data_IF_121520794601
#
_entry.id   IF_121520794601
#
_cell.length_a   1.000
_cell.length_b   1.000
_cell.length_c   1.000
_cell.angle_alpha   90.00
_cell.angle_beta   90.00
_cell.angle_gamma   90.00
#
_symmetry.space_group_name_H-M   'P 1'
#
loop_
_entity.id
_entity.type
_entity.pdbx_description
1 polymer ?
#
# COMPACT_ATOMS: atom_id res chain seq x y z
N UNK A 1 1.77 15.53 27.84
CA UNK A 1 2.27 14.72 26.53
C UNK A 1 1.10 15.49 25.33
N UNK A 2 1.03 15.97 24.20
CA UNK A 2 0.20 16.65 23.30
C UNK A 2 0.11 15.09 22.41
N UNK A 3 -1.04 14.51 22.33
CA UNK A 3 -1.60 13.00 21.87
C UNK A 3 -1.36 13.34 19.87
N UNK A 4 -0.97 12.21 19.68
CA UNK A 4 -0.41 11.79 18.39
C UNK A 4 -1.68 12.28 17.60
N UNK A 5 -2.71 13.63 17.03
CA UNK A 5 -3.01 13.84 16.53
C UNK A 5 -2.89 13.18 14.68
N UNK A 6 -3.38 11.93 14.63
CA UNK A 6 -2.74 11.59 13.38
C UNK A 6 -4.28 11.70 12.60
N UNK A 7 -4.65 12.14 11.61
CA UNK A 7 -5.87 12.06 10.67
C UNK A 7 -5.85 10.54 9.99
N UNK A 8 -6.88 10.07 9.92
CA UNK A 8 -7.06 8.67 9.27
C UNK A 8 -7.94 9.14 7.91
N UNK A 9 -7.84 8.68 6.47
CA UNK A 9 -8.47 8.51 5.39
C UNK A 9 -9.21 7.58 5.34
N UNK A 10 -10.36 8.02 5.43
CA UNK A 10 -11.50 6.83 4.78
C UNK A 10 -12.35 7.52 3.79
N UNK A 11 -12.33 6.48 3.06
CA UNK A 11 -13.20 5.99 1.92
C UNK A 11 -14.14 5.30 2.22
N UNK A 12 -15.48 5.28 2.55
CA UNK A 12 -16.97 4.67 2.68
C UNK A 12 -16.99 3.93 1.36
N UNK A 13 -17.71 3.00 1.32
CA UNK A 13 -18.86 2.14 0.39
C UNK A 13 -19.46 2.81 -0.42
N UNK A 14 -20.03 2.82 -1.39
CA UNK A 14 -20.45 3.45 -2.12
C UNK A 14 -22.25 3.33 -1.60
N UNK A 15 -22.45 2.91 -1.02
CA UNK A 15 -23.57 2.31 -0.71
C UNK A 15 -23.97 3.19 1.02
N UNK A 16 -22.75 2.84 1.44
CA UNK A 16 -22.47 3.51 3.04
C UNK A 16 -22.24 4.81 3.27
N UNK A 17 -21.80 5.76 1.98
CA UNK A 17 -21.31 7.00 2.04
C UNK A 17 -22.18 8.26 2.82
N UNK A 18 -23.50 7.82 2.43
CA UNK A 18 -24.54 8.95 2.86
C UNK A 18 -24.95 9.01 4.57
N UNK A 19 -24.64 7.40 4.69
CA UNK A 19 -24.44 7.23 6.34
C UNK A 19 -23.34 7.80 6.88
N UNK A 20 -22.20 7.20 6.32
CA UNK A 20 -21.28 8.01 6.69
C UNK A 20 -20.74 9.56 6.63
N UNK A 21 -21.24 9.79 5.71
CA UNK A 21 -21.45 11.66 6.04
C UNK A 21 -22.35 12.06 6.98
N UNK A 22 -23.00 11.68 6.89
CA UNK A 22 -24.58 12.37 8.28
C UNK A 22 -23.75 12.35 9.78
N UNK A 23 -23.26 10.81 10.05
CA UNK A 23 -22.28 10.20 11.12
C UNK A 23 -20.99 11.45 11.04
N UNK A 24 -20.19 11.64 9.87
CA UNK A 24 -19.15 12.34 9.55
C UNK A 24 -19.09 13.99 10.10
N UNK A 25 -20.79 14.80 9.69
CA UNK A 25 -21.43 15.82 10.24
C UNK A 25 -21.80 16.09 11.77
N UNK A 26 -21.75 15.19 12.55
CA UNK A 26 -22.04 15.43 14.01
C UNK A 26 -20.79 15.27 14.93
N UNK A 27 -19.81 14.99 14.30
CA UNK A 27 -18.58 15.08 14.83
C UNK A 27 -17.67 16.52 15.30
N UNK A 28 -16.84 16.20 16.98
CA UNK A 28 -16.51 17.31 17.60
C UNK A 28 -14.77 16.77 17.64
N UNK A 29 -13.81 16.90 17.35
CA UNK A 29 -13.68 18.07 15.92
C UNK A 29 -13.99 17.30 14.93
N UNK A 30 -14.51 18.49 14.03
CA UNK A 30 -15.31 17.98 13.21
C UNK A 30 -14.42 17.10 11.66
N UNK A 31 -15.08 16.67 11.13
CA UNK A 31 -14.06 15.21 10.29
C UNK A 31 -14.37 16.17 8.89
N UNK A 32 -12.77 16.56 8.77
CA UNK A 32 -12.90 17.02 6.93
C UNK A 32 -13.05 16.34 5.70
N UNK A 33 -13.44 16.76 4.51
CA UNK A 33 -13.67 16.29 3.37
C UNK A 33 -12.36 15.96 2.47
N UNK A 34 -11.40 15.30 2.67
CA UNK A 34 -10.06 15.04 1.77
C UNK A 34 -10.70 15.15 0.45
N UNK A 35 -11.30 14.29 -0.47
CA UNK A 35 -11.67 14.25 -1.42
C UNK A 35 -13.01 13.86 -1.40
N UNK A 36 -13.55 14.11 -2.84
CA UNK A 36 -15.29 13.64 -3.05
C UNK A 36 -15.48 12.20 -2.72
N UNK A 37 -14.86 11.13 -2.09
CA UNK A 37 -15.25 10.40 -1.91
C UNK A 37 -14.46 9.64 -1.00
N UNK A 38 -13.46 10.95 0.18
CA UNK A 38 -12.53 10.04 0.95
C UNK A 38 -13.08 11.19 2.37
N UNK A 39 -12.72 11.17 3.19
CA UNK A 39 -12.87 11.79 4.75
C UNK A 39 -11.69 11.89 5.20
N UNK A 40 -11.23 12.88 6.01
CA UNK A 40 -10.49 13.16 6.97
C UNK A 40 -11.07 13.12 8.30
N UNK A 41 -10.88 11.59 9.07
CA UNK A 41 -10.98 11.41 10.02
C UNK A 41 -9.98 11.55 11.42
N UNK A 42 -10.05 11.81 12.40
CA UNK A 42 -9.25 12.67 13.25
C UNK A 42 -9.28 10.63 13.76
N UNK A 43 -7.93 10.20 14.01
CA UNK A 43 -7.92 8.80 14.80
C UNK A 43 -8.63 8.59 15.92
N UNK A 44 -8.72 9.90 17.27
CA UNK A 44 -10.18 9.49 18.17
C UNK A 44 -11.33 9.23 17.35
N UNK A 45 -11.27 10.08 16.45
CA UNK A 45 -13.15 9.76 15.99
C UNK A 45 -13.30 8.31 15.26
N UNK A 46 -12.40 7.48 14.75
CA UNK A 46 -12.42 6.53 14.22
C UNK A 46 -12.99 5.66 14.64
N UNK A 47 -12.72 5.42 15.86
CA UNK A 47 -12.74 4.26 16.81
C UNK A 47 -14.18 4.10 17.31
N UNK A 48 -15.19 5.08 17.17
CA UNK A 48 -16.52 5.89 17.25
C UNK A 48 -17.54 5.56 16.51
N UNK A 49 -16.79 5.54 15.31
CA UNK A 49 -17.59 4.98 13.68
C UNK A 49 -18.07 3.65 14.38
N UNK A 50 -19.81 3.66 13.65
CA UNK A 50 -20.44 2.35 13.80
C UNK A 50 -19.34 1.47 13.21
N UNK A 51 -19.38 0.16 13.28
CA UNK A 51 -18.67 -0.57 12.39
C UNK A 51 -19.73 -0.88 11.33
N UNK A 52 -20.80 -0.87 11.26
CA UNK A 52 -22.27 -0.43 10.47
C UNK A 52 -21.60 0.00 9.12
N UNK A 53 -20.91 1.06 9.47
CA UNK A 53 -20.92 2.76 8.18
C UNK A 53 -19.28 2.34 7.71
N UNK A 54 -18.65 1.15 8.53
CA UNK A 54 -17.41 0.83 7.82
C UNK A 54 -17.35 -0.38 7.20
N UNK A 55 -17.75 -1.34 6.99
CA UNK A 55 -17.53 -2.30 6.45
C UNK A 55 -17.63 -2.09 4.99
N UNK A 56 -16.68 -2.49 4.44
CA UNK A 56 -16.72 -2.96 3.16
C UNK A 56 -16.11 -1.26 2.69
N UNK A 57 -15.73 -0.48 3.43
CA UNK A 57 -15.13 0.91 3.52
C UNK A 57 -13.66 0.84 3.25
N UNK A 58 -13.03 1.86 3.01
CA UNK A 58 -11.02 1.74 2.86
C UNK A 58 -10.65 3.00 3.79
N UNK A 59 -10.15 1.86 4.49
CA UNK A 59 -8.92 3.16 5.94
C UNK A 59 -7.86 3.60 5.18
N UNK A 60 -6.88 4.34 5.08
CA UNK A 60 -5.67 4.31 4.76
C UNK A 60 -5.89 3.62 3.80
N UNK A 61 -6.33 3.04 2.68
CA UNK A 61 -6.10 2.32 1.37
C UNK A 61 -5.85 0.24 1.66
N UNK A 62 -6.63 0.60 2.86
CA UNK A 62 -6.48 -0.86 3.44
C UNK A 62 -7.69 -1.06 4.11
N UNK A 63 -8.59 -2.18 3.24
CA UNK A 63 -9.82 -2.39 3.45
C UNK A 63 -10.11 -2.59 4.93
N UNK A 64 -11.18 -2.21 5.34
CA UNK A 64 -11.74 -1.98 6.59
C UNK A 64 -12.09 -3.40 6.99
N UNK A 65 -11.89 -4.00 8.22
CA UNK A 65 -12.08 -5.74 8.97
C UNK A 65 -12.94 -5.60 10.15
N UNK A 66 -13.84 -5.76 10.35
CA UNK A 66 -14.50 -6.03 11.64
C UNK A 66 -13.01 -6.41 13.29
N UNK A 67 -13.45 -6.15 13.99
CA UNK A 67 -12.47 -6.56 15.04
C UNK A 67 -12.87 -7.24 15.99
N UNK A 68 -14.29 -7.88 15.53
CA UNK A 68 -15.27 -9.49 15.65
C UNK A 68 -14.58 -9.91 14.99
N UNK A 69 -14.29 -9.99 13.79
CA UNK A 69 -13.80 -10.70 12.82
C UNK A 69 -12.33 -10.98 12.81
N UNK A 70 -11.65 -10.13 13.20
CA UNK A 70 -10.13 -10.16 14.21
C UNK A 70 -9.96 -10.32 15.51
N UNK A 71 -10.96 -11.47 15.94
CA UNK A 71 -11.01 -12.15 17.22
C UNK A 71 -10.43 -13.32 16.94
N UNK A 72 -9.07 -13.38 16.99
CA UNK A 72 -7.94 -14.59 16.87
C UNK A 72 -8.51 -15.84 16.95
N UNK A 73 -10.02 -15.64 15.77
CA UNK A 73 -9.96 -17.31 14.93
C UNK A 73 -9.25 -17.16 13.71
N UNK A 74 -7.79 -16.92 13.67
CA UNK A 74 -6.93 -16.70 12.65
C UNK A 74 -6.70 -17.68 12.56
N UNK A 75 -7.77 -17.93 11.46
CA UNK A 75 -7.86 -19.67 10.08
C UNK A 75 -7.81 -19.35 8.68
N UNK A 76 -7.29 -18.03 8.67
CA UNK A 76 -6.99 -17.69 7.30
C UNK A 76 -5.50 -17.25 7.33
N UNK A 77 -4.56 -18.61 6.48
CA UNK A 77 -3.07 -17.76 5.94
C UNK A 77 -2.54 -16.80 6.71
N UNK A 78 -2.08 -16.70 8.18
CA UNK A 78 -0.90 -16.08 8.76
C UNK A 78 0.27 -17.59 8.12
N UNK A 79 1.36 -17.26 7.15
CA UNK A 79 2.24 -18.57 6.89
C UNK A 79 2.65 -18.68 8.91
N UNK A 80 1.88 -20.16 9.29
CA UNK A 80 2.87 -20.43 10.73
C UNK A 80 4.27 -19.95 10.04
N UNK A 81 4.61 -19.67 10.54
CA UNK A 81 6.29 -19.62 10.71
C UNK A 81 6.23 -21.30 11.56
N UNK A 82 6.04 -22.45 10.36
CA UNK A 82 6.78 -23.57 10.76
C UNK A 82 8.08 -23.22 10.06
N UNK A 83 8.80 -22.26 11.11
CA UNK A 83 10.34 -22.72 11.08
C UNK A 83 10.24 -23.84 12.17
N UNK A 84 10.77 -24.97 11.53
CA UNK A 84 11.05 -26.20 11.99
C UNK A 84 11.39 -26.31 13.53
N UNK A 85 11.08 -25.84 14.38
CA UNK A 85 11.40 -26.26 16.07
C UNK A 85 11.49 -27.73 15.81
N UNK A 86 12.50 -28.43 15.55
CA UNK A 86 12.78 -29.73 15.17
C UNK A 86 13.03 -29.55 16.96
N UNK A 87 12.29 -30.63 17.54
CA UNK A 87 12.68 -30.50 19.24
C UNK A 87 14.04 -30.36 19.97
N UNK A 88 14.79 -29.94 19.04
CA UNK A 88 16.43 -29.63 19.18
C UNK A 88 16.83 -28.23 19.53
N UNK A 89 15.76 -27.37 19.32
CA UNK A 89 15.93 -25.99 19.49
C UNK A 89 17.16 -25.00 18.46
N UNK A 90 17.16 -24.51 18.83
CA UNK A 90 18.29 -23.41 18.05
C UNK A 90 19.12 -23.69 18.21
N UNK A 91 20.23 -24.59 16.90
CA UNK A 91 21.82 -24.44 17.67
C UNK A 91 22.56 -23.27 17.43
N UNK A 92 23.72 -23.42 18.00
CA UNK A 92 24.20 -21.91 17.85
C UNK A 92 25.89 -22.79 16.78
N UNK A 93 25.61 -21.75 15.91
CA UNK A 93 26.60 -22.83 14.30
C UNK A 93 28.28 -22.39 14.77
N UNK A 94 28.77 -23.75 14.91
CA UNK A 94 30.20 -23.75 15.40
C UNK A 94 30.88 -23.36 13.98
N UNK A 95 32.15 -22.34 13.75
CA UNK A 95 32.79 -22.04 12.54
C UNK A 95 33.88 -23.54 12.41
N UNK A 96 33.64 -24.30 11.17
CA UNK A 96 34.01 -25.41 10.93
C UNK A 96 33.64 -26.53 10.57
N UNK A 97 31.86 -26.58 11.01
CA UNK A 97 31.37 -27.49 11.24
C UNK A 97 30.65 -27.35 9.83
N UNK A 98 30.20 -29.24 9.00
CA UNK A 98 29.68 -28.85 8.14
C UNK A 98 27.79 -28.33 8.28
N UNK A 99 27.41 -27.49 7.42
CA UNK A 99 25.88 -27.22 7.74
C UNK A 99 25.21 -28.68 7.71
N UNK A 100 24.53 -28.62 7.90
CA UNK A 100 23.14 -29.67 8.25
C UNK A 100 22.69 -30.22 6.34
N UNK A 101 22.41 -31.03 6.06
CA UNK A 101 21.79 -31.08 5.11
C UNK A 101 20.18 -31.12 4.72
N UNK A 102 19.56 -30.08 4.11
CA UNK A 102 18.13 -29.77 3.69
C UNK A 102 17.68 -30.91 3.17
N UNK A 103 16.91 -31.26 3.51
CA UNK A 103 16.27 -32.33 2.75
C UNK A 103 15.32 -31.40 1.12
N UNK A 104 15.55 -32.36 0.11
CA UNK A 104 14.99 -31.82 -0.68
C UNK A 104 13.31 -31.61 -0.65
N UNK A 105 12.76 -32.25 0.06
CA UNK A 105 11.30 -32.67 0.42
C UNK A 105 11.15 -30.95 1.04
N UNK A 106 11.90 -30.13 1.79
CA UNK A 106 11.29 -28.68 1.71
C UNK A 106 10.80 -27.98 0.51
N UNK A 107 11.75 -27.98 -0.17
CA UNK A 107 11.14 -27.57 -2.03
C UNK A 107 9.94 -28.76 -2.55
N UNK A 108 8.52 -28.23 -1.83
CA UNK A 108 7.63 -29.12 -2.23
C UNK A 108 7.18 -28.63 -3.85
N UNK A 109 6.12 -29.65 -4.45
CA UNK A 109 6.08 -29.46 -5.73
C UNK A 109 5.31 -28.32 -6.04
N UNK A 110 5.16 -27.36 -5.08
CA UNK A 110 4.42 -26.34 -5.52
C UNK A 110 5.92 -24.83 -5.44
N UNK A 111 6.66 -25.59 -5.06
CA UNK A 111 8.03 -24.46 -5.41
C UNK A 111 8.21 -23.78 -6.73
N UNK A 112 8.24 -22.60 -7.00
CA UNK A 112 8.10 -22.19 -8.35
C UNK A 112 9.41 -21.93 -8.54
N UNK A 113 10.93 -22.06 -9.46
CA UNK A 113 11.90 -22.00 -9.57
C UNK A 113 11.91 -21.03 -9.82
N UNK A 114 12.65 -19.85 -9.25
CA UNK A 114 13.33 -18.71 -9.53
C UNK A 114 13.67 -18.16 -10.77
N UNK A 115 13.20 -17.75 -11.80
CA UNK A 115 14.42 -17.47 -12.80
C UNK A 115 15.48 -17.43 -12.43
N UNK A 116 16.70 -17.89 -13.07
CA UNK A 116 18.23 -17.48 -13.04
C UNK A 116 18.35 -16.31 -13.48
N UNK A 117 18.88 -15.22 -12.26
CA UNK A 117 18.82 -13.43 -13.13
C UNK A 117 19.41 -13.16 -13.96
N UNK A 118 18.96 -13.23 -15.24
CA UNK A 118 19.57 -12.55 -16.76
C UNK A 118 19.38 -11.21 -16.02
N UNK A 119 20.42 -10.96 -16.06
CA UNK A 119 21.29 -9.48 -15.80
C UNK A 119 20.52 -8.90 -17.36
N UNK A 120 18.88 -8.57 -17.50
CA UNK A 120 18.49 -8.31 -18.46
C UNK A 120 17.98 -6.57 -17.91
N UNK A 121 19.38 -5.69 -17.37
CA UNK A 121 18.83 -4.09 -17.52
C UNK A 121 17.82 -3.74 -18.90
N UNK A 122 17.28 -3.94 -19.66
CA UNK A 122 16.38 -3.87 -20.64
C UNK A 122 15.43 -2.57 -20.01
N UNK A 123 16.15 -1.63 -20.40
CA UNK A 123 15.70 0.00 -20.33
C UNK A 123 15.91 0.51 -22.28
N UNK A 124 14.89 -0.49 -22.66
CA UNK A 124 14.45 -0.81 -23.94
C UNK A 124 13.46 0.35 -24.04
N UNK A 125 13.01 1.31 -23.39
CA UNK A 125 12.23 1.97 -23.92
C UNK A 125 12.56 2.55 -25.10
N UNK A 126 12.06 2.03 -26.19
CA UNK A 126 12.64 2.45 -27.16
C UNK A 126 12.83 3.95 -27.79
N UNK A 127 13.05 5.17 -27.54
CA UNK A 127 12.61 6.55 -27.21
C UNK A 127 12.92 6.95 -28.44
N UNK A 128 11.94 7.82 -29.37
CA UNK A 128 12.60 8.41 -30.56
C UNK A 128 13.74 9.13 -29.64
N UNK A 129 14.76 9.20 -30.35
CA UNK A 129 15.66 10.22 -30.18
C UNK A 129 15.64 11.51 -30.95
N UNK A 130 14.53 11.98 -30.02
CA UNK A 130 14.06 13.61 -30.40
C UNK A 130 14.33 14.38 -29.44
N UNK A 131 14.75 15.60 -29.36
CA UNK A 131 14.92 17.05 -28.57
C UNK A 131 13.60 17.93 -28.80
N UNK A 132 12.31 17.86 -28.17
CA UNK A 132 11.26 18.72 -28.10
C UNK A 132 11.27 19.75 -27.27
N UNK A 133 11.54 20.92 -28.15
CA UNK A 133 11.82 22.17 -27.59
C UNK A 133 10.11 22.56 -27.44
N UNK A 134 10.07 23.40 -26.15
CA UNK A 134 8.80 24.29 -25.93
C UNK A 134 8.69 25.14 -27.11
N UNK A 135 7.58 25.58 -27.78
CA UNK A 135 6.81 26.60 -28.59
C UNK A 135 6.94 27.97 -27.23
N UNK A 136 7.05 28.07 -26.22
CA UNK A 136 7.03 29.43 -25.60
C UNK A 136 8.13 29.93 -24.25
N UNK A 137 9.25 28.88 -24.95
CA UNK A 137 10.48 29.03 -23.96
C UNK A 137 11.58 28.27 -24.87
N UNK A 138 12.69 28.55 -24.51
CA UNK A 138 14.01 27.74 -24.52
C UNK A 138 14.25 26.73 -23.99
N UNK A 139 13.11 25.79 -23.49
CA UNK A 139 13.36 24.50 -23.07
C UNK A 139 13.20 23.74 -23.88
N UNK A 140 14.27 22.58 -23.79
CA UNK A 140 14.23 21.28 -24.19
C UNK A 140 13.86 20.25 -23.54
N UNK A 141 13.16 19.23 -24.19
CA UNK A 141 12.81 18.30 -23.49
C UNK A 141 13.30 16.45 -24.41
N UNK A 142 13.66 15.65 -23.61
CA UNK A 142 13.78 14.21 -24.16
C UNK A 142 12.57 13.70 -24.15
N UNK A 143 11.23 14.18 -24.26
CA UNK A 143 10.16 13.30 -24.62
C UNK A 143 8.98 14.52 -24.68
N UNK A 144 8.18 14.14 -26.01
CA UNK A 144 6.95 15.17 -25.87
C UNK A 144 5.97 14.91 -24.84
N UNK A 145 5.67 14.30 -23.95
CA UNK A 145 4.86 14.22 -22.90
C UNK A 145 5.56 15.33 -21.96
N UNK A 146 7.18 15.18 -21.69
CA UNK A 146 7.92 15.89 -20.63
C UNK A 146 7.49 17.45 -21.45
N UNK A 147 7.56 17.65 -22.60
CA UNK A 147 7.21 19.41 -23.23
C UNK A 147 5.65 20.07 -22.82
N UNK A 148 4.89 18.79 -23.16
CA UNK A 148 3.15 19.05 -22.83
C UNK A 148 2.92 19.13 -21.47
N UNK A 149 3.53 18.31 -20.81
CA UNK A 149 3.59 18.64 -19.16
C UNK A 149 3.59 20.01 -18.65
N UNK A 150 5.35 20.10 -19.37
CA UNK A 150 5.72 21.33 -19.22
C UNK A 150 5.11 22.91 -19.81
N UNK A 151 4.07 22.81 -20.79
CA UNK A 151 3.29 23.39 -21.32
C UNK A 151 2.54 23.89 -20.78
N UNK A 152 1.31 22.57 -19.57
CA UNK A 152 0.28 23.07 -19.01
C UNK A 152 0.72 23.76 -17.72
N UNK A 153 1.90 23.27 -16.86
CA UNK A 153 2.54 23.85 -15.51
C UNK A 153 3.14 25.40 -15.91
N UNK A 154 3.41 25.25 -16.97
CA UNK A 154 4.77 26.76 -16.83
C UNK A 154 3.94 27.52 -17.60
N UNK A 155 2.88 27.56 -18.78
CA UNK A 155 2.40 28.33 -19.71
C UNK A 155 0.88 28.15 -19.88
N UNK A 156 0.11 27.81 -18.66
CA UNK A 156 -1.15 27.53 -18.14
C UNK A 156 -2.56 29.06 -18.68
N UNK A 157 -1.74 29.93 -19.28
CA UNK A 157 -2.43 31.17 -19.10
C UNK A 157 -2.23 31.84 -20.83
N UNK A 158 -3.06 31.25 -21.59
CA UNK A 158 -3.24 31.76 -23.10
C UNK A 158 -4.37 31.23 -23.31
#
# INVERSE_FOLDING_TARGET
MPGMSGVVIVRPAVELRRDFARWAVAQRPKVRTASPTSFAVPAVRFTEAPEEILIGSFVDGQRYVSPDEDTPECTVGRPELVGVASPDGYREAVPGEPLPEVPAEVYGPDSTPLPEGSDDSDSSAEAPEGVFPCGACDREFTSERGRDAHGRQKHAEA
#
